data_IF_308743320688
#
_entry.id   IF_308743320688
#
_cell.length_a   1.000
_cell.length_b   1.000
_cell.length_c   1.000
_cell.angle_alpha   90.00
_cell.angle_beta   90.00
_cell.angle_gamma   90.00
#
_symmetry.space_group_name_H-M   'P 1'
#
loop_
_entity.id
_entity.type
_entity.pdbx_description
1 polymer ?
#
# COMPACT_ATOMS: atom_id res chain seq x y z
N UNK A 1 -2.65 -8.60 -5.89
CA UNK A 1 -3.12 -7.92 -5.05
C UNK A 1 -4.13 -9.03 -3.69
N UNK A 2 -3.42 -9.48 -2.39
CA UNK A 2 -4.04 -10.54 -1.62
C UNK A 2 -4.83 -9.82 -1.25
N UNK A 3 -6.72 -10.01 -0.99
CA UNK A 3 -7.44 -9.38 -0.84
C UNK A 3 -7.52 -9.87 0.17
N UNK A 4 -7.37 -9.49 1.34
CA UNK A 4 -7.78 -9.59 3.14
C UNK A 4 -8.81 -9.14 3.71
N UNK A 5 -8.97 -9.96 4.73
CA UNK A 5 -10.31 -9.74 5.63
C UNK A 5 -10.63 -8.17 6.13
N UNK A 6 -9.12 -7.66 6.41
CA UNK A 6 -9.10 -6.33 6.46
C UNK A 6 -9.48 -5.47 5.35
N UNK A 7 -9.17 -5.58 4.11
CA UNK A 7 -9.53 -4.68 2.93
C UNK A 7 -11.39 -5.00 3.01
N UNK A 8 -11.88 -6.05 2.82
CA UNK A 8 -13.07 -6.49 3.52
C UNK A 8 -13.93 -5.75 3.89
N UNK A 9 -13.40 -5.26 5.50
CA UNK A 9 -13.90 -4.27 6.36
C UNK A 9 -13.73 -3.36 5.79
N UNK A 10 -12.91 -2.90 5.32
CA UNK A 10 -12.41 -1.33 5.08
C UNK A 10 -13.89 -0.87 3.99
N UNK A 11 -14.18 -2.07 3.05
CA UNK A 11 -15.13 -1.34 2.06
C UNK A 11 -16.59 -1.93 2.37
N UNK A 12 -16.87 -2.50 3.31
CA UNK A 12 -18.15 -2.42 4.07
C UNK A 12 -18.50 -1.52 5.05
N UNK A 13 -17.24 -0.47 5.88
CA UNK A 13 -17.24 0.41 6.20
C UNK A 13 -17.68 2.25 5.06
N UNK A 14 -16.67 1.65 4.05
CA UNK A 14 -16.73 2.60 2.86
C UNK A 14 -18.29 2.48 2.29
N UNK A 15 -19.03 1.08 2.53
CA UNK A 15 -20.60 1.09 1.98
C UNK A 15 -21.50 1.85 2.66
N UNK A 16 -21.30 2.47 4.14
CA UNK A 16 -22.03 3.02 4.41
C UNK A 16 -21.51 4.47 4.67
N UNK A 17 -20.08 4.60 4.64
CA UNK A 17 -19.65 6.16 5.17
C UNK A 17 -19.26 7.35 3.67
N UNK A 18 -18.99 6.07 2.48
CA UNK A 18 -18.75 6.67 1.21
C UNK A 18 -20.63 7.56 0.37
N UNK A 19 -19.84 9.03 0.15
CA UNK A 19 -21.46 9.79 -0.12
C UNK A 19 -21.47 9.54 -1.97
N UNK A 20 -20.19 8.87 -2.66
CA UNK A 20 -20.11 8.60 -3.54
C UNK A 20 -20.83 7.43 -4.33
N UNK A 21 -20.01 6.37 -3.70
CA UNK A 21 -20.09 5.09 -4.03
C UNK A 21 -20.89 4.02 -3.25
N UNK A 22 -21.04 4.88 -1.65
CA UNK A 22 -22.04 3.47 -0.67
C UNK A 22 -23.73 3.94 -1.05
N UNK A 23 -24.26 3.58 -0.52
CA UNK A 23 -25.88 3.13 -0.17
C UNK A 23 -26.31 2.50 1.19
N UNK A 24 -27.87 2.57 1.28
CA UNK A 24 -28.28 1.76 2.60
C UNK A 24 -29.11 0.85 1.95
N UNK A 25 -29.09 0.38 0.30
CA UNK A 25 -29.42 -1.43 0.29
C UNK A 25 -30.46 -1.10 -1.18
N UNK A 26 -30.50 -2.21 -1.81
CA UNK A 26 -30.94 -2.28 -3.07
C UNK A 26 -29.80 -1.64 -4.62
N UNK A 27 -29.20 -0.90 -4.12
CA UNK A 27 -28.37 -0.57 -5.55
C UNK A 27 -26.67 -0.55 -4.94
N UNK A 28 -26.35 -1.39 -5.47
CA UNK A 28 -24.82 -1.64 -5.59
C UNK A 28 -24.01 -2.51 -6.48
N UNK A 29 -24.64 -1.27 -7.87
CA UNK A 29 -23.30 -1.49 -8.66
C UNK A 29 -22.14 -2.23 -9.02
N UNK A 30 -21.51 -2.73 -9.58
CA UNK A 30 -20.83 -3.69 -10.03
C UNK A 30 -19.58 -2.12 -10.60
N UNK A 31 -19.79 -1.33 -10.99
CA UNK A 31 -18.99 -0.14 -10.79
C UNK A 31 -19.00 0.82 -9.15
N UNK A 32 -20.00 0.69 -8.85
CA UNK A 32 -19.75 1.52 -7.39
C UNK A 32 -18.77 0.44 -6.97
N UNK A 33 -18.64 -0.87 -7.24
CA UNK A 33 -18.35 -1.71 -6.10
C UNK A 33 -16.94 -2.08 -5.99
N UNK A 34 -16.40 -1.50 -7.43
CA UNK A 34 -15.41 -1.69 -8.03
C UNK A 34 -14.57 -0.42 -7.35
N UNK A 35 -15.39 0.97 -7.28
CA UNK A 35 -14.37 1.47 -7.04
C UNK A 35 -14.31 1.53 -5.35
N UNK A 36 -15.23 1.34 -4.33
CA UNK A 36 -14.73 1.10 -2.79
C UNK A 36 -14.02 0.13 -2.81
N UNK A 37 -13.59 -1.12 -3.55
CA UNK A 37 -13.06 -1.80 -3.68
C UNK A 37 -11.28 -0.99 -4.08
N UNK A 38 -11.34 -0.10 -4.69
CA UNK A 38 -10.16 0.53 -5.09
C UNK A 38 -9.81 1.53 -3.88
N UNK A 39 -10.94 2.35 -3.79
CA UNK A 39 -10.77 3.30 -2.32
C UNK A 39 -10.43 2.51 -1.19
N UNK A 40 -10.93 1.52 -1.03
CA UNK A 40 -10.82 0.52 0.44
C UNK A 40 -8.73 0.00 0.53
N UNK A 41 -8.17 0.44 -0.81
CA UNK A 41 -6.64 0.07 -1.07
C UNK A 41 -5.91 1.57 -0.87
N UNK A 42 -6.75 2.44 -0.99
CA UNK A 42 -5.54 3.78 -1.14
C UNK A 42 -4.59 3.77 0.08
N UNK A 43 -5.13 3.47 1.39
CA UNK A 43 -4.34 3.42 2.64
C UNK A 43 -3.38 1.80 2.58
N UNK A 44 -3.58 1.06 2.05
CA UNK A 44 -2.13 0.27 2.04
C UNK A 44 -1.37 0.83 1.11
N UNK A 45 -1.69 1.18 0.25
CA UNK A 45 -0.38 2.12 -0.83
C UNK A 45 0.13 2.80 0.15
N UNK A 46 -0.11 3.65 0.74
CA UNK A 46 0.67 4.83 1.48
C UNK A 46 1.05 3.82 3.06
N UNK A 47 0.86 3.09 3.43
CA UNK A 47 1.38 2.03 4.41
C UNK A 47 2.47 1.35 4.19
N UNK A 48 2.87 1.22 2.84
CA UNK A 48 3.70 0.45 2.41
C UNK A 48 4.65 1.47 1.75
N UNK A 49 4.23 3.04 1.36
CA UNK A 49 4.90 3.84 0.87
C UNK A 49 6.43 3.91 2.43
N UNK A 50 6.27 4.06 3.14
CA UNK A 50 6.97 4.21 4.46
C UNK A 50 8.32 2.93 4.04
N UNK A 51 8.07 2.02 4.29
CA UNK A 51 9.15 0.92 4.64
C UNK A 51 9.52 0.89 2.57
N UNK A 52 8.91 1.15 1.81
CA UNK A 52 9.44 1.04 0.57
C UNK A 52 10.92 2.14 0.49
N UNK A 53 10.09 3.74 1.00
CA UNK A 53 11.53 4.44 1.00
C UNK A 53 12.56 4.42 2.26
N UNK A 54 12.11 3.85 3.23
CA UNK A 54 13.23 3.15 3.83
C UNK A 54 14.07 2.39 3.66
N UNK A 55 13.47 1.38 2.95
CA UNK A 55 14.38 0.16 2.19
C UNK A 55 14.99 1.20 0.92
N UNK A 56 14.79 2.04 0.08
CA UNK A 56 15.73 2.67 -1.17
C UNK A 56 16.26 3.35 0.08
N UNK A 57 16.25 4.26 0.64
CA UNK A 57 17.50 5.15 1.65
C UNK A 57 18.57 3.86 2.03
N UNK A 58 18.55 2.66 2.98
CA UNK A 58 18.97 1.95 3.77
C UNK A 58 20.06 0.99 1.90
N UNK A 59 19.38 1.10 0.87
CA UNK A 59 20.13 0.68 -0.01
C UNK A 59 21.29 1.84 -0.79
N UNK A 60 20.56 2.87 -0.81
CA UNK A 60 21.39 3.72 -1.17
C UNK A 60 22.56 3.97 -0.21
N UNK A 61 22.11 4.35 0.38
CA UNK A 61 23.34 4.25 2.26
C UNK A 61 24.38 3.16 2.20
N UNK A 62 23.62 2.25 1.58
CA UNK A 62 25.11 1.10 1.44
C UNK A 62 25.96 0.87 0.71
N UNK A 63 25.09 1.10 -0.68
CA UNK A 63 26.63 1.46 -1.53
C UNK A 63 26.94 2.49 -1.53
N UNK A 64 26.91 3.39 -1.26
CA UNK A 64 27.36 4.37 -0.98
C UNK A 64 28.42 3.97 0.23
N UNK A 65 28.30 3.58 0.64
CA UNK A 65 29.09 3.28 2.20
C UNK A 65 30.14 1.81 1.52
N UNK A 66 29.68 1.13 0.78
CA UNK A 66 30.40 -0.32 -0.08
C UNK A 66 31.61 0.30 -0.89
N UNK A 67 31.19 1.55 -1.32
CA UNK A 67 32.16 2.05 -2.13
C UNK A 67 33.07 2.70 -1.36
N UNK A 68 32.91 3.34 -0.31
CA UNK A 68 33.98 4.04 0.33
C UNK A 68 34.85 3.13 1.32
N UNK A 69 34.41 2.02 1.46
CA UNK A 69 35.41 0.47 2.05
C UNK A 69 34.87 -0.37 3.17
N UNK A 70 33.14 0.31 3.33
CA UNK A 70 32.71 -0.31 4.57
C UNK A 70 32.74 -1.82 4.45
N UNK A 71 33.08 -2.49 4.98
CA UNK A 71 33.05 -4.05 5.28
C UNK A 71 31.52 -4.19 4.74
N UNK A 72 30.73 -3.99 5.99
CA UNK A 72 29.44 -4.15 6.55
C UNK A 72 28.58 -4.31 5.25
N UNK A 73 28.42 -3.78 4.37
CA UNK A 73 28.14 -3.60 2.99
C UNK A 73 28.53 -3.65 2.26
N UNK A 74 29.93 -4.19 1.96
CA UNK A 74 30.32 -4.81 0.52
C UNK A 74 29.78 -5.92 -0.23
N UNK A 75 28.64 -6.70 0.29
CA UNK A 75 28.05 -7.86 -0.38
C UNK A 75 26.81 -6.94 -1.55
N UNK A 76 26.95 -5.72 -1.48
CA UNK A 76 26.29 -4.88 -2.27
C UNK A 76 27.20 -4.76 -3.69
N UNK A 77 28.28 -4.77 -3.71
CA UNK A 77 29.09 -4.12 -4.97
C UNK A 77 29.69 -4.94 -5.43
N UNK A 78 30.32 -6.76 -4.16
CA UNK A 78 30.75 -7.85 -4.53
C UNK A 78 30.15 -8.49 -5.65
#
# INVERSE_FOLDING_TARGET
>A
MLLTDTQINAVAKAYISDNDFGGFGSELSMWKFYNLLTGSNKSSYIDSFLDRAYNATELATGINAALHGDERYRWFID
#
